data_IF_791727735141
#
_entry.id   IF_791727735141
#
_cell.length_a   1.000
_cell.length_b   1.000
_cell.length_c   1.000
_cell.angle_alpha   90.00
_cell.angle_beta   90.00
_cell.angle_gamma   90.00
#
_symmetry.space_group_name_H-M   'P 1'
#
loop_
_entity.id
_entity.type
_entity.pdbx_description
1 polymer ?
#
# COMPACT_ATOMS: atom_id res chain seq x y z
N UNK A 1 39.07 -12.37 13.51
CA UNK A 1 38.73 -11.09 12.78
C UNK A 1 37.96 -10.36 13.95
N UNK A 2 37.62 -9.46 13.38
CA UNK A 2 36.47 -8.22 14.38
C UNK A 2 35.10 -7.92 13.43
N UNK A 3 34.45 -9.24 14.33
CA UNK A 3 33.57 -9.29 13.62
C UNK A 3 32.44 -8.33 14.25
N UNK A 4 31.51 -7.41 13.28
CA UNK A 4 30.05 -6.59 13.55
C UNK A 4 29.00 -7.65 13.99
N UNK A 5 27.95 -6.95 14.64
CA UNK A 5 26.59 -7.80 14.68
C UNK A 5 26.23 -8.61 13.74
N UNK A 6 26.14 -7.11 12.78
CA UNK A 6 25.50 -7.99 11.61
C UNK A 6 26.50 -9.25 10.67
N UNK A 7 27.93 -8.57 10.69
CA UNK A 7 28.65 -10.76 10.05
C UNK A 7 27.99 -11.14 11.15
N UNK A 8 27.77 -11.46 12.32
CA UNK A 8 27.58 -12.44 13.48
C UNK A 8 26.50 -12.68 12.90
N UNK A 9 25.45 -12.52 13.02
CA UNK A 9 24.13 -12.53 11.99
C UNK A 9 23.89 -13.16 10.98
N UNK A 10 24.78 -12.53 9.66
CA UNK A 10 25.04 -13.19 8.90
C UNK A 10 26.07 -14.47 8.80
N UNK A 11 26.55 -14.98 9.89
CA UNK A 11 26.90 -16.34 10.12
C UNK A 11 26.14 -17.14 10.36
N UNK A 12 24.94 -16.78 11.53
CA UNK A 12 23.48 -17.38 12.21
C UNK A 12 23.33 -17.95 11.07
N UNK A 13 22.98 -17.14 10.41
CA UNK A 13 21.97 -16.96 8.97
C UNK A 13 22.58 -18.94 8.16
N UNK A 14 23.51 -18.40 7.58
CA UNK A 14 24.83 -19.88 7.26
C UNK A 14 24.14 -21.01 7.77
N UNK A 15 24.31 -20.67 8.94
CA UNK A 15 24.67 -21.98 9.91
C UNK A 15 22.97 -22.46 9.78
N UNK A 16 22.00 -21.27 9.68
CA UNK A 16 20.73 -22.57 9.69
C UNK A 16 20.41 -22.96 8.35
N UNK A 17 20.77 -22.02 7.16
CA UNK A 17 20.99 -22.86 5.88
C UNK A 17 21.83 -24.07 5.64
N UNK A 18 22.63 -24.02 6.31
CA UNK A 18 23.60 -24.96 6.01
C UNK A 18 22.53 -26.43 6.96
N UNK A 19 22.39 -26.17 8.11
CA UNK A 19 21.33 -26.97 8.58
C UNK A 19 19.83 -27.69 7.66
N UNK A 20 19.84 -26.70 6.76
CA UNK A 20 18.14 -27.20 6.13
C UNK A 20 19.01 -28.06 4.67
N UNK A 21 20.22 -27.38 4.26
CA UNK A 21 21.09 -28.09 3.07
C UNK A 21 21.04 -29.52 3.68
N UNK A 22 21.72 -29.90 4.63
CA UNK A 22 22.32 -30.98 5.56
C UNK A 22 21.19 -31.91 5.79
N UNK A 23 19.82 -30.96 5.92
CA UNK A 23 18.33 -31.93 6.31
C UNK A 23 17.77 -32.52 4.81
N UNK A 24 18.03 -31.31 3.67
CA UNK A 24 16.93 -31.24 2.81
C UNK A 24 17.85 -32.82 1.52
N UNK A 25 19.29 -32.63 1.88
CA UNK A 25 20.17 -34.04 1.18
C UNK A 25 20.29 -35.30 2.13
N UNK A 26 18.99 -35.38 2.94
CA UNK A 26 18.41 -36.66 3.60
C UNK A 26 17.08 -37.11 3.47
N UNK A 27 17.04 -36.23 1.91
CA UNK A 27 15.36 -36.22 1.98
C UNK A 27 14.34 -35.47 2.66
N UNK A 28 14.59 -35.10 3.65
CA UNK A 28 13.63 -34.30 4.78
C UNK A 28 12.98 -32.83 3.86
N UNK A 29 11.46 -32.69 3.86
CA UNK A 29 10.93 -31.80 3.45
C UNK A 29 10.92 -30.96 4.60
N UNK A 30 11.54 -29.40 4.29
CA UNK A 30 12.20 -28.27 4.90
C UNK A 30 10.59 -27.66 5.47
N UNK A 31 11.02 -27.05 6.99
CA UNK A 31 10.06 -26.50 7.25
C UNK A 31 10.14 -24.92 7.32
N UNK A 32 9.30 -23.66 7.93
CA UNK A 32 9.18 -22.37 7.93
C UNK A 32 10.64 -22.23 7.79
N UNK A 33 11.40 -21.92 9.05
CA UNK A 33 12.15 -21.77 9.22
C UNK A 33 13.89 -21.99 8.64
N UNK A 34 13.87 -23.48 7.96
CA UNK A 34 14.53 -24.09 7.19
C UNK A 34 14.57 -23.30 5.43
N UNK A 35 13.42 -23.33 4.97
CA UNK A 35 13.13 -22.87 4.07
C UNK A 35 13.89 -21.18 3.80
N UNK A 36 13.33 -20.37 5.34
CA UNK A 36 13.31 -19.58 5.16
C UNK A 36 15.10 -19.06 5.20
N UNK A 37 15.81 -19.32 5.73
CA UNK A 37 17.18 -19.82 6.21
C UNK A 37 18.35 -19.96 4.67
N UNK A 38 17.11 -20.93 3.98
CA UNK A 38 18.13 -21.49 2.33
C UNK A 38 17.86 -20.32 1.89
N UNK A 39 16.69 -20.17 1.16
CA UNK A 39 16.04 -18.91 0.65
C UNK A 39 17.51 -17.45 0.60
N UNK A 40 17.23 -17.25 2.05
CA UNK A 40 18.15 -15.77 2.49
C UNK A 40 19.17 -15.96 1.79
N UNK A 41 20.04 -17.42 2.74
CA UNK A 41 20.88 -17.66 2.68
C UNK A 41 21.86 -17.68 0.62
N UNK A 42 21.22 -18.14 -0.31
CA UNK A 42 21.20 -18.14 -1.28
C UNK A 42 20.91 -16.72 -1.96
N UNK A 43 20.50 -15.75 -1.76
CA UNK A 43 20.65 -14.52 -2.21
C UNK A 43 22.06 -14.20 -1.33
N UNK A 44 22.37 -13.93 -0.28
CA UNK A 44 23.66 -13.99 0.28
C UNK A 44 25.05 -14.42 -0.59
N UNK A 45 25.03 -15.98 -0.67
CA UNK A 45 25.91 -16.33 -2.01
C UNK A 45 25.50 -15.56 -3.40
N UNK A 46 24.66 -15.27 -3.62
CA UNK A 46 24.94 -15.13 -4.85
C UNK A 46 25.00 -13.48 -4.91
N UNK A 47 25.13 -12.50 -4.06
CA UNK A 47 25.59 -10.99 -3.96
C UNK A 47 27.10 -11.06 -3.88
N UNK A 48 27.57 -12.30 -3.01
CA UNK A 48 28.93 -12.29 -3.28
C UNK A 48 29.98 -12.90 -4.00
N UNK A 49 28.94 -13.77 -4.93
CA UNK A 49 29.45 -14.18 -6.26
C UNK A 49 29.27 -13.07 -7.27
N UNK A 50 28.67 -11.80 -7.12
CA UNK A 50 29.01 -10.91 -7.63
C UNK A 50 28.01 -10.29 -8.74
N UNK A 51 26.48 -11.61 -8.63
CA UNK A 51 25.19 -11.69 -9.12
C UNK A 51 24.27 -10.09 -9.04
N UNK A 52 23.52 -9.50 -9.79
CA UNK A 52 22.72 -8.29 -9.12
C UNK A 52 21.56 -8.79 -8.58
N UNK A 53 20.89 -7.70 -7.92
CA UNK A 53 20.26 -7.76 -7.08
C UNK A 53 19.08 -8.86 -7.45
N UNK A 54 18.62 -8.28 -8.64
CA UNK A 54 17.48 -8.95 -9.28
C UNK A 54 17.77 -10.73 -9.70
N UNK A 55 19.43 -11.17 -10.05
CA UNK A 55 19.59 -12.06 -10.56
C UNK A 55 19.50 -12.63 -8.81
N UNK A 56 19.44 -12.53 -7.93
CA UNK A 56 19.86 -13.19 -6.86
C UNK A 56 18.54 -13.12 -5.93
N UNK A 57 17.32 -12.05 -6.49
CA UNK A 57 16.02 -12.78 -6.08
C UNK A 57 15.67 -13.78 -6.92
N UNK A 58 15.79 -13.93 -8.20
CA UNK A 58 15.83 -14.97 -9.54
C UNK A 58 16.20 -16.32 -8.49
N UNK A 59 17.33 -16.65 -8.34
CA UNK A 59 18.49 -17.37 -7.87
C UNK A 59 17.02 -18.14 -6.35
N UNK A 60 16.82 -16.92 -5.45
CA UNK A 60 16.37 -17.35 -4.49
C UNK A 60 14.56 -17.77 -4.51
N UNK A 61 14.25 -17.44 -5.89
CA UNK A 61 12.90 -18.27 -6.26
C UNK A 61 12.69 -19.51 -6.81
N UNK A 62 14.20 -19.70 -7.53
CA UNK A 62 14.36 -21.02 -7.96
C UNK A 62 14.93 -22.53 -7.33
N UNK A 63 15.29 -21.72 -6.02
CA UNK A 63 16.46 -22.61 -5.16
C UNK A 63 15.06 -24.24 -4.35
N UNK A 64 14.00 -23.42 -4.23
CA UNK A 64 13.36 -24.61 -3.28
C UNK A 64 11.72 -24.60 -4.24
N UNK A 65 11.20 -25.68 -4.29
CA UNK A 65 9.85 -25.83 -4.76
C UNK A 65 9.18 -26.25 -3.92
N UNK A 66 7.47 -26.29 -4.29
CA UNK A 66 6.66 -27.39 -3.54
C UNK A 66 7.20 -28.57 -3.29
N UNK A 67 7.66 -29.15 -3.61
CA UNK A 67 8.31 -30.72 -3.27
C UNK A 67 9.35 -30.98 -2.16
N UNK A 68 10.11 -29.58 -2.06
CA UNK A 68 11.18 -29.71 -1.31
C UNK A 68 10.41 -29.59 0.23
N UNK A 69 9.53 -28.81 0.37
CA UNK A 69 8.97 -27.82 1.85
C UNK A 69 7.81 -28.75 2.34
N UNK A 70 7.63 -28.93 3.80
CA UNK A 70 6.44 -29.40 4.50
C UNK A 70 4.96 -29.15 3.96
N UNK A 71 3.61 -29.67 3.60
CA UNK A 71 2.57 -28.83 3.36
C UNK A 71 2.68 -27.44 4.11
N UNK A 72 1.87 -26.74 3.23
CA UNK A 72 1.40 -25.35 4.18
C UNK A 72 2.69 -24.49 4.65
N UNK A 73 3.90 -25.27 4.12
CA UNK A 73 5.15 -23.96 4.45
C UNK A 73 5.55 -23.01 3.37
N UNK A 74 4.67 -23.16 1.46
CA UNK A 74 4.88 -21.83 0.73
C UNK A 74 3.28 -21.28 0.92
N UNK A 75 2.46 -21.63 1.49
CA UNK A 75 1.38 -21.06 2.10
C UNK A 75 1.87 -19.83 3.01
N UNK A 76 2.77 -20.09 4.26
CA UNK A 76 3.42 -19.71 5.12
C UNK A 76 4.61 -18.53 4.89
N UNK A 77 5.68 -19.03 4.19
CA UNK A 77 6.67 -18.64 3.59
C UNK A 77 6.47 -18.03 2.06
N UNK A 78 5.16 -16.35 2.36
CA UNK A 78 5.18 -15.90 0.83
C UNK A 78 6.18 -14.69 0.62
N UNK A 79 6.80 -14.24 1.82
CA UNK A 79 7.80 -13.32 0.97
C UNK A 79 9.37 -13.30 2.32
N UNK A 80 10.52 -13.53 1.86
CA UNK A 80 11.90 -13.49 2.02
C UNK A 80 12.50 -12.78 1.93
N UNK A 81 12.82 -11.66 3.20
CA UNK A 81 13.66 -10.35 3.45
C UNK A 81 14.87 -10.27 3.85
N UNK A 82 16.10 -10.06 3.32
CA UNK A 82 17.34 -10.53 3.94
C UNK A 82 18.07 -9.39 3.08
N UNK A 83 19.26 -8.42 3.95
CA UNK A 83 19.80 -7.53 3.39
C UNK A 83 21.75 -8.55 3.12
N UNK A 84 21.83 -8.12 1.77
CA UNK A 84 22.94 -8.66 1.46
C UNK A 84 23.99 -7.58 1.12
N UNK A 85 25.15 -8.09 0.90
CA UNK A 85 26.58 -6.64 0.54
C UNK A 85 26.49 -7.26 -1.02
N UNK A 86 26.53 -6.56 -1.77
CA UNK A 86 26.97 -6.38 -3.67
C UNK A 86 27.85 -5.99 -3.98
N UNK A 87 28.24 -5.45 -4.76
CA UNK A 87 29.85 -5.17 -5.28
C UNK A 87 29.35 -3.48 -5.06
N UNK A 88 27.91 -3.34 -5.37
CA UNK A 88 27.82 -1.62 -4.91
C UNK A 88 27.36 -1.33 -3.76
N UNK A 89 27.46 -2.14 -2.56
CA UNK A 89 27.22 -2.26 -1.38
C UNK A 89 26.14 -2.86 -0.39
N UNK A 90 25.26 -2.60 0.60
CA UNK A 90 24.39 -3.28 1.18
C UNK A 90 23.14 -2.87 0.53
N UNK A 91 22.18 -3.92 0.00
CA UNK A 91 20.78 -3.92 -0.69
C UNK A 91 20.07 -5.10 0.36
N UNK A 92 18.37 -4.49 0.38
CA UNK A 92 17.59 -5.04 0.34
C UNK A 92 16.81 -6.17 -0.45
N UNK A 93 17.14 -7.28 -0.37
CA UNK A 93 16.43 -8.23 -1.62
C UNK A 93 14.86 -8.68 -0.73
N UNK A 94 13.90 -8.34 -1.72
CA UNK A 94 12.62 -9.42 -1.25
C UNK A 94 12.45 -10.18 -2.24
N UNK A 95 12.21 -11.23 -1.82
CA UNK A 95 11.80 -12.50 -2.52
C UNK A 95 10.63 -13.01 -2.63
N UNK A 96 9.44 -12.52 -3.11
CA UNK A 96 7.93 -12.77 -3.15
C UNK A 96 7.38 -13.83 -3.91
N UNK A 97 6.69 -14.46 -2.78
CA UNK A 97 6.68 -15.84 -3.83
C UNK A 97 7.58 -16.99 -4.00
N UNK A 98 8.87 -17.17 -2.53
CA UNK A 98 9.98 -17.76 -3.72
C UNK A 98 10.02 -19.30 -3.08
N UNK A 99 8.66 -20.08 -2.93
CA UNK A 99 9.05 -20.86 -3.19
C UNK A 99 7.52 -21.44 -4.52
N UNK A 100 6.91 -20.38 -4.70
CA UNK A 100 6.03 -21.24 -5.60
C UNK A 100 4.99 -21.90 -5.10
N UNK A 101 3.76 -22.33 -5.52
CA UNK A 101 2.84 -23.04 -5.63
C UNK A 101 1.69 -23.26 -4.55
N UNK A 102 2.22 -22.23 -3.51
CA UNK A 102 0.94 -21.82 -2.18
C UNK A 102 -0.36 -22.09 -2.91
N UNK A 103 -1.71 -22.31 -2.12
CA UNK A 103 -2.50 -22.25 -2.55
C UNK A 103 -3.21 -21.07 -1.91
N UNK A 104 -2.87 -20.83 -0.89
CA UNK A 104 -4.17 -19.96 -0.09
C UNK A 104 -4.97 -20.52 0.01
N UNK A 105 -5.19 -21.99 0.20
CA UNK A 105 -6.77 -22.43 -0.19
C UNK A 105 -7.63 -22.80 1.30
N UNK A 106 -8.56 -22.92 1.71
CA UNK A 106 -9.56 -23.50 2.73
C UNK A 106 -8.64 -24.17 3.27
N UNK A 107 -7.78 -24.78 2.85
CA UNK A 107 -6.59 -25.93 4.02
C UNK A 107 -5.54 -25.78 4.26
N UNK A 108 -5.13 -24.41 4.19
CA UNK A 108 -3.98 -23.38 4.38
C UNK A 108 -3.96 -23.05 6.12
N UNK A 109 -2.67 -22.66 6.03
CA UNK A 109 -2.32 -22.59 7.55
C UNK A 109 -2.98 -20.91 7.62
N UNK A 110 -4.11 -20.56 8.52
CA UNK A 110 -4.80 -19.34 8.93
C UNK A 110 -5.86 -18.98 7.75
N UNK A 111 -6.74 -20.40 6.61
CA UNK A 111 -7.03 -19.78 5.78
C UNK A 111 -9.05 -18.94 5.78
N UNK A 112 -8.93 -17.92 5.71
CA UNK A 112 -9.80 -17.19 6.12
C UNK A 112 -11.21 -17.66 5.42
N UNK A 113 -12.32 -17.95 5.89
CA UNK A 113 -13.55 -18.07 5.59
C UNK A 113 -14.39 -17.12 5.77
N UNK A 114 -14.73 -16.15 4.62
CA UNK A 114 -15.40 -15.21 4.36
C UNK A 114 -17.00 -15.34 4.14
N UNK A 115 -17.61 -14.68 5.29
CA UNK A 115 -18.88 -14.85 5.45
C UNK A 115 -19.43 -13.70 4.33
N UNK A 116 -21.11 -13.67 3.69
CA UNK A 116 -20.81 -12.71 3.20
C UNK A 116 -20.54 -11.56 3.07
N UNK A 117 -20.39 -10.13 2.39
CA UNK A 117 -19.78 -9.23 2.43
C UNK A 117 -21.17 -8.18 2.90
N UNK A 118 -20.87 -6.94 3.25
CA UNK A 118 -22.29 -6.18 3.37
C UNK A 118 -21.46 -5.33 2.25
N UNK A 119 -22.30 -4.75 1.73
CA UNK A 119 -21.86 -3.66 0.34
C UNK A 119 -21.85 -2.17 0.93
N UNK A 120 -20.72 -1.81 -0.08
CA UNK A 120 -20.42 -0.18 0.05
C UNK A 120 -21.08 0.80 0.14
N UNK A 121 -21.13 1.81 0.98
CA UNK A 121 -22.42 2.88 0.93
C UNK A 121 -22.24 3.39 -0.72
N UNK A 122 -23.39 3.39 -1.23
CA UNK A 122 -23.32 3.89 -2.45
C UNK A 122 -23.22 5.45 -2.61
N UNK A 123 -22.72 6.16 -3.41
CA UNK A 123 -22.71 7.55 -3.49
C UNK A 123 -23.44 8.31 -3.56
N UNK A 124 -23.92 9.36 -2.75
CA UNK A 124 -25.29 10.20 -2.57
C UNK A 124 -24.77 11.18 -3.80
N UNK A 125 -24.30 12.06 -4.19
CA UNK A 125 -23.82 12.32 -5.27
C UNK A 125 -22.47 11.90 -5.84
N UNK A 126 -22.27 12.66 -7.28
CA UNK A 126 -21.30 12.52 -8.06
C UNK A 126 -20.88 13.62 -8.67
N UNK A 127 -19.46 13.87 -8.89
CA UNK A 127 -18.86 15.27 -9.65
C UNK A 127 -18.06 14.43 -10.40
N UNK A 128 -17.78 15.09 -11.31
CA UNK A 128 -17.15 15.10 -12.63
C UNK A 128 -15.76 16.04 -12.03
N UNK A 129 -14.39 15.06 -11.82
CA UNK A 129 -13.08 16.19 -11.31
C UNK A 129 -12.25 16.11 -12.37
N UNK A 130 -11.71 17.17 -12.62
CA UNK A 130 -10.59 17.54 -13.40
C UNK A 130 -9.42 17.81 -12.74
N UNK A 131 -8.31 17.07 -12.63
CA UNK A 131 -7.19 17.65 -12.32
C UNK A 131 -6.13 18.31 -13.11
N UNK A 132 -6.31 19.93 -13.27
CA UNK A 132 -5.06 20.88 -13.57
C UNK A 132 -4.10 20.91 -13.31
N UNK A 133 -3.16 20.36 -12.45
CA UNK A 133 -2.01 20.48 -12.01
C UNK A 133 -0.85 19.31 -12.95
N UNK A 134 -0.04 19.67 -13.60
CA UNK A 134 1.36 18.71 -13.76
C UNK A 134 2.04 17.26 -13.03
N UNK A 135 1.29 17.44 -11.90
CA UNK A 135 1.88 15.98 -11.24
C UNK A 135 0.14 15.35 -10.79
N UNK A 136 -0.03 13.99 -10.91
CA UNK A 136 -1.18 12.91 -10.02
C UNK A 136 -1.13 13.75 -8.67
N UNK A 137 -2.59 13.67 -8.50
CA UNK A 137 -3.44 14.24 -7.13
C UNK A 137 -4.13 13.08 -6.56
N UNK A 138 -3.91 12.61 -5.38
CA UNK A 138 -4.81 11.35 -4.74
C UNK A 138 -5.34 11.74 -3.52
N UNK A 139 -6.86 11.47 -3.24
CA UNK A 139 -7.79 12.04 -2.25
C UNK A 139 -7.95 10.28 -1.25
N UNK A 140 -7.75 10.62 -0.22
CA UNK A 140 -8.27 9.61 0.90
C UNK A 140 -9.32 9.56 1.06
N UNK A 141 -10.30 8.27 1.41
CA UNK A 141 -11.24 8.39 1.75
C UNK A 141 -12.65 9.22 2.81
N UNK A 142 -11.64 9.19 3.70
CA UNK A 142 -11.64 10.26 5.17
C UNK A 142 -11.75 11.65 4.67
N UNK A 143 -10.65 12.57 3.83
CA UNK A 143 -10.20 13.69 3.36
C UNK A 143 -11.65 14.32 3.30
N UNK A 144 -12.10 15.57 3.56
CA UNK A 144 -13.25 16.70 3.55
C UNK A 144 -13.06 16.80 1.77
N UNK A 145 -13.75 16.46 0.57
CA UNK A 145 -13.24 16.27 -0.01
C UNK A 145 -13.47 18.07 -0.84
N UNK A 146 -14.05 18.90 -0.14
CA UNK A 146 -14.66 20.30 0.04
C UNK A 146 -12.76 20.92 -0.21
N UNK A 147 -11.97 20.58 0.45
CA UNK A 147 -10.31 21.09 0.90
C UNK A 147 -9.60 20.37 -0.37
N UNK A 148 -9.91 19.45 -0.94
CA UNK A 148 -9.02 18.51 -1.75
C UNK A 148 -8.31 19.70 -2.70
N UNK A 149 -7.22 19.41 -3.15
CA UNK A 149 -6.17 20.00 -3.72
C UNK A 149 -6.70 21.25 -4.56
N UNK A 150 -6.35 22.55 -4.37
CA UNK A 150 -6.48 23.58 -5.22
C UNK A 150 -6.92 23.16 -6.81
N UNK A 151 -6.25 22.58 -7.00
CA UNK A 151 -6.01 22.28 -8.55
C UNK A 151 -6.67 21.02 -9.04
N UNK A 152 -7.82 20.77 -8.30
CA UNK A 152 -8.85 19.61 -8.56
C UNK A 152 -9.89 20.88 -9.25
N UNK A 153 -10.24 20.82 -10.35
CA UNK A 153 -11.39 21.85 -10.51
C UNK A 153 -12.49 20.79 -10.53
N UNK A 154 -13.95 20.99 -9.86
CA UNK A 154 -14.98 20.41 -9.27
C UNK A 154 -15.95 21.45 -8.46
N UNK A 155 -17.25 21.17 -8.94
CA UNK A 155 -18.34 21.61 -7.77
C UNK A 155 -18.20 21.43 -7.13
N UNK A 156 -17.31 22.59 -5.77
CA UNK A 156 -17.19 22.35 -4.17
C UNK A 156 -18.70 22.67 -3.54
N UNK A 157 -18.96 23.51 -3.74
CA UNK A 157 -20.14 23.83 -3.02
C UNK A 157 -21.29 22.55 -2.66
N UNK A 158 -20.69 21.42 -3.31
CA UNK A 158 -21.53 20.12 -3.53
C UNK A 158 -20.95 19.39 -2.97
N UNK A 159 -19.44 19.22 -2.96
CA UNK A 159 -18.72 18.40 -2.35
C UNK A 159 -18.04 19.23 -0.61
N UNK A 160 -19.08 20.12 0.11
CA UNK A 160 -18.94 20.59 1.43
C UNK A 160 -19.83 19.32 2.27
N UNK A 161 -19.16 19.55 3.08
CA UNK A 161 -19.26 18.26 4.18
C UNK A 161 -19.18 16.86 3.68
N UNK A 162 -18.74 16.44 2.38
CA UNK A 162 -18.49 15.08 2.03
C UNK A 162 -17.51 14.58 1.94
N UNK A 163 -16.90 13.13 1.27
CA UNK A 163 -15.91 12.94 1.65
C UNK A 163 -16.52 11.38 0.92
N UNK A 164 -14.75 11.16 -0.26
CA UNK A 164 -15.04 10.00 -1.12
C UNK A 164 -15.85 8.60 -0.53
N UNK A 165 -16.49 8.31 -1.53
CA UNK A 165 -17.66 6.48 -1.26
C UNK A 165 -16.96 5.35 -1.83
N UNK A 166 -15.83 5.27 -1.01
CA UNK A 166 -14.61 4.18 -1.48
C UNK A 166 -14.51 3.89 0.04
N UNK A 167 -13.87 2.40 0.02
CA UNK A 167 -13.40 1.78 1.32
C UNK A 167 -12.81 2.49 2.08
N UNK A 168 -12.59 2.50 3.36
CA UNK A 168 -11.88 2.95 4.16
C UNK A 168 -11.07 2.84 4.13
N UNK A 169 -9.61 3.27 3.84
CA UNK A 169 -8.67 3.31 3.68
C UNK A 169 -7.66 3.33 2.72
N UNK A 170 -8.93 3.33 0.99
CA UNK A 170 -8.39 3.87 0.12
C UNK A 170 -8.14 4.99 -0.10
N UNK A 171 -8.35 5.36 -1.72
CA UNK A 171 -7.63 6.53 -2.09
C UNK A 171 -8.70 6.47 -3.60
N UNK A 172 -8.66 7.74 -3.94
CA UNK A 172 -8.94 7.97 -5.35
C UNK A 172 -8.26 8.63 -5.81
N UNK A 173 -7.16 8.62 -7.45
CA UNK A 173 -6.03 9.47 -7.56
C UNK A 173 -6.85 9.86 -9.22
N UNK A 174 -6.20 10.79 -9.00
CA UNK A 174 -6.62 11.72 -10.64
C UNK A 174 -5.00 11.83 -11.34
N UNK A 175 -4.62 11.81 -12.55
CA UNK A 175 -3.82 11.72 -12.81
C UNK A 175 -3.16 13.21 -13.82
N UNK A 176 -2.32 13.54 -14.24
CA UNK A 176 -2.08 15.08 -14.94
C UNK A 176 -3.34 15.51 -15.81
N UNK A 177 -4.28 16.19 -15.57
CA UNK A 177 -5.50 16.82 -16.67
C UNK A 177 -6.26 15.22 -16.76
N UNK A 178 -6.40 14.83 -16.06
CA UNK A 178 -7.68 13.61 -15.84
C UNK A 178 -8.44 13.78 -15.67
N UNK A 179 -9.45 13.65 -15.81
CA UNK A 179 -11.15 13.87 -15.76
C UNK A 179 -11.77 12.70 -15.40
N UNK A 180 -12.18 12.24 -13.87
CA UNK A 180 -12.47 11.30 -13.55
C UNK A 180 -13.81 11.77 -12.42
N UNK A 181 -14.54 10.74 -12.34
CA UNK A 181 -16.38 10.69 -11.58
C UNK A 181 -15.99 10.39 -9.74
N UNK A 182 -16.10 11.22 -9.31
CA UNK A 182 -15.60 10.84 -7.75
C UNK A 182 -16.67 10.93 -7.17
N UNK A 183 -17.31 9.69 -6.84
CA UNK A 183 -18.85 9.18 -5.80
C UNK A 183 -18.55 9.39 -4.41
N UNK A 184 -19.12 10.65 -3.59
CA UNK A 184 -19.06 11.25 -2.36
C UNK A 184 -20.34 10.61 -1.77
N UNK A 185 -19.88 10.74 -0.28
CA UNK A 185 -20.70 10.37 0.81
C UNK A 185 -20.87 11.44 1.60
N UNK A 186 -22.06 12.02 2.62
CA UNK A 186 -21.54 12.69 3.75
C UNK A 186 -20.51 12.18 4.83
N UNK A 187 -19.66 13.11 5.43
CA UNK A 187 -19.33 12.95 6.33
C UNK A 187 -20.32 12.31 8.05
N UNK A 188 -20.27 11.62 8.51
CA UNK A 188 -20.86 11.30 9.50
C UNK A 188 -20.84 11.97 10.97
N UNK A 189 -21.27 11.17 12.14
CA UNK A 189 -20.54 11.83 13.15
C UNK A 189 -21.14 13.01 13.51
N UNK A 190 -20.43 13.71 14.37
CA UNK A 190 -21.07 15.44 14.92
C UNK A 190 -20.51 16.32 13.68
N UNK A 191 -20.10 15.85 12.47
CA UNK A 191 -20.19 16.47 11.28
C UNK A 191 -19.42 17.76 11.57
N UNK A 192 -17.66 17.76 12.46
CA UNK A 192 -16.65 18.05 12.60
C UNK A 192 -15.31 18.50 11.75
N UNK A 193 -15.51 19.56 10.86
CA UNK A 193 -14.02 19.39 10.21
C UNK A 193 -13.07 20.09 10.82
N UNK A 194 -11.72 19.68 11.47
CA UNK A 194 -10.89 19.92 11.96
C UNK A 194 -9.42 19.52 10.93
N UNK A 195 -8.63 20.49 10.58
CA UNK A 195 -7.05 19.97 9.90
C UNK A 195 -7.69 20.37 8.43
N UNK A 196 -7.28 19.27 7.94
CA UNK A 196 -7.11 19.64 6.44
C UNK A 196 -6.38 20.11 5.69
N UNK A 197 -7.28 21.67 5.31
CA UNK A 197 -6.70 23.03 4.89
C UNK A 197 -7.14 23.90 5.37
N UNK A 198 -7.76 23.86 6.52
CA UNK A 198 -8.40 25.06 7.45
C UNK A 198 -9.19 25.90 6.62
N UNK A 199 -10.46 25.49 5.97
CA UNK A 199 -10.89 26.23 5.17
C UNK A 199 -12.76 26.15 5.94
N UNK A 200 -12.66 24.77 6.85
CA UNK A 200 -13.46 24.86 7.65
C UNK A 200 -13.21 25.07 9.40
N UNK A 201 -12.18 24.08 9.70
CA UNK A 201 -11.85 23.85 10.75
C UNK A 201 -13.10 24.23 12.26
N UNK A 202 -14.16 23.56 12.26
CA UNK A 202 -15.46 23.78 12.95
C UNK A 202 -16.81 22.56 12.19
N UNK A 203 -17.22 22.64 13.12
CA UNK A 203 -18.75 22.04 12.84
C UNK A 203 -18.85 22.70 10.97
N UNK A 204 -19.65 21.56 10.46
CA UNK A 204 -20.39 21.87 9.02
C UNK A 204 -21.15 22.42 9.21
N UNK A 205 -22.43 22.36 9.93
CA UNK A 205 -23.44 22.45 10.06
C UNK A 205 -23.93 23.67 10.90
N UNK A 206 -22.77 24.26 10.52
CA UNK A 206 -23.02 26.10 11.76
C UNK A 206 -23.72 26.88 10.92
N UNK A 207 -24.32 27.78 11.24
CA UNK A 207 -25.19 28.80 10.56
C UNK A 207 -23.77 30.19 9.87
N UNK A 208 -23.70 29.87 8.41
CA UNK A 208 -22.73 30.81 7.57
C UNK A 208 -21.82 29.81 7.54
N UNK A 209 -21.43 28.64 8.10
CA UNK A 209 -20.12 27.96 8.27
C UNK A 209 -19.51 27.24 6.21
N UNK A 210 -20.82 26.57 5.99
CA UNK A 210 -20.50 26.41 4.32
C UNK A 210 -20.01 28.13 3.66
N UNK A 211 -21.01 29.24 3.87
CA UNK A 211 -21.03 30.39 2.86
C UNK A 211 -19.33 31.01 3.22
N UNK A 212 -18.82 30.83 4.68
CA UNK A 212 -17.59 31.34 4.90
C UNK A 212 -16.63 29.90 4.19
N UNK A 213 -16.20 29.18 4.32
CA UNK A 213 -15.75 28.34 3.76
C UNK A 213 -15.21 28.36 2.18
N UNK A 214 -16.85 28.28 1.43
CA UNK A 214 -16.71 28.88 0.15
C UNK A 214 -15.79 30.02 0.20
N UNK A 215 -16.10 31.17 0.83
CA UNK A 215 -15.44 32.72 0.15
C UNK A 215 -14.18 32.48 0.51
N UNK A 216 -13.52 31.26 1.81
CA UNK A 216 -12.06 31.21 2.02
C UNK A 216 -11.31 30.71 0.72
N UNK A 217 -12.19 29.58 0.56
CA UNK A 217 -11.81 28.94 -0.49
C UNK A 217 -11.65 29.57 -2.60
N UNK A 218 -12.18 30.32 -2.43
CA UNK A 218 -12.20 31.67 -3.36
C UNK A 218 -11.31 32.14 -3.26
N UNK A 219 -10.90 32.95 -2.15
CA UNK A 219 -9.87 33.62 -1.97
C UNK A 219 -9.03 33.00 -2.08
N UNK A 220 -8.56 31.44 -1.50
CA UNK A 220 -7.47 30.60 -1.77
C UNK A 220 -7.09 30.13 -3.46
N UNK A 221 -7.88 30.64 -4.25
CA UNK A 221 -7.69 30.12 -5.59
C UNK A 221 -8.00 28.43 -5.43
N UNK A 222 -8.61 27.81 -4.78
CA UNK A 222 -9.48 26.66 -5.02
C UNK A 222 -10.52 26.88 -6.41
N UNK A 223 -10.51 26.02 -7.28
CA UNK A 223 -10.93 25.72 -8.66
C UNK A 223 -12.14 25.12 -7.90
N UNK A 224 -13.23 25.99 -8.86
CA UNK A 224 -15.19 25.38 -8.76
C UNK A 224 -15.28 25.77 -7.59
N UNK A 225 -15.01 27.01 -6.38
CA UNK A 225 -15.06 27.64 -5.07
C UNK A 225 -15.83 28.85 -5.70
N UNK A 226 -16.05 29.15 -6.96
CA UNK A 226 -17.06 30.57 -7.24
C UNK A 226 -18.07 29.93 -7.69
N UNK A 227 -18.97 30.70 -7.03
CA UNK A 227 -20.72 30.48 -7.39
C UNK A 227 -20.87 31.21 -9.02
N UNK A 228 -21.22 30.70 -10.51
CA UNK A 228 -21.21 31.37 -11.59
C UNK A 228 -22.15 32.30 -11.29
N UNK A 229 -21.67 33.75 -11.62
CA UNK A 229 -21.73 35.18 -12.14
C UNK A 229 -23.18 35.00 -12.78
N UNK A 230 -24.58 35.31 -12.02
CA UNK A 230 -25.62 35.46 -12.93
C UNK A 230 -25.60 36.52 -13.94
N UNK A 231 -25.38 35.45 -15.58
CA UNK A 231 -25.74 36.26 -16.75
C UNK A 231 -26.38 36.88 -16.68
N UNK A 232 -26.24 38.14 -17.31
CA UNK A 232 -26.94 39.52 -17.50
C UNK A 232 -27.87 39.18 -18.55
#
# INVERSE_FOLDING_TARGET
>A
MRLTPTERDRLLLFGAAELARARRARGLRLNVPEATALIADTVCEAARDGARLAEAIERARSVLGPDDVLPGVADVVTEVHVEAVFDDGSRLAAAADPIGGGSLGPDAPGALRPAPSTPDRAPVVTLAVHNTASVPVSVTSHFHFFEANPRLDFDRAAAYGMRLAVPAGSSLRFGPGERVEAGLVPIGGARVAIGFAGLVDGPLDAPGAKEEALRRAAACGYLGASTPEEGE
#
